data_IF_367944117490
#
_entry.id   IF_367944117490
#
_cell.length_a   1.000
_cell.length_b   1.000
_cell.length_c   1.000
_cell.angle_alpha   90.00
_cell.angle_beta   90.00
_cell.angle_gamma   90.00
#
_symmetry.space_group_name_H-M   'P 1'
#
loop_
_entity.id
_entity.type
_entity.pdbx_description
1 polymer ?
#
# COMPACT_ATOMS: atom_id res chain seq x y z
N UNK A 1 -2.33 -14.89 16.57
CA UNK A 1 -0.64 -14.83 17.44
C UNK A 1 -0.39 -13.87 18.31
N UNK A 2 0.32 -13.28 18.99
CA UNK A 2 0.53 -12.49 19.37
C UNK A 2 2.10 -11.69 18.61
N UNK A 3 1.91 -10.14 17.82
CA UNK A 3 2.57 -9.93 17.52
C UNK A 3 3.12 -8.72 18.00
N UNK A 4 4.47 -8.52 18.70
CA UNK A 4 5.23 -6.96 19.54
C UNK A 4 5.87 -6.64 18.18
N UNK A 5 5.81 -5.16 18.60
CA UNK A 5 6.71 -4.45 17.49
C UNK A 5 7.64 -3.67 17.89
N UNK A 6 8.70 -3.28 17.49
CA UNK A 6 10.33 -2.55 18.32
C UNK A 6 8.95 -1.15 17.95
N UNK A 7 9.85 0.18 18.51
CA UNK A 7 9.93 1.14 18.47
C UNK A 7 9.90 1.77 16.85
N UNK A 8 8.27 2.18 16.24
CA UNK A 8 8.56 2.42 14.79
C UNK A 8 9.11 3.41 14.80
N UNK A 9 9.54 3.85 13.46
CA UNK A 9 10.30 5.13 13.09
C UNK A 9 9.41 6.14 11.54
N UNK A 10 9.06 7.32 11.32
CA UNK A 10 8.70 7.79 10.56
C UNK A 10 9.46 9.21 10.26
N UNK A 11 9.69 9.68 8.91
CA UNK A 11 9.87 10.92 8.55
C UNK A 11 8.20 11.26 7.31
N UNK A 12 8.66 12.84 7.42
CA UNK A 12 7.21 12.96 6.41
C UNK A 12 7.76 14.69 5.86
N UNK A 13 8.67 14.81 4.47
CA UNK A 13 9.75 15.84 4.16
C UNK A 13 8.88 15.99 2.84
N UNK A 14 8.86 17.12 3.00
CA UNK A 14 8.33 18.13 1.29
C UNK A 14 9.27 18.21 0.38
N UNK A 15 10.08 17.64 0.38
CA UNK A 15 10.97 17.68 -1.01
C UNK A 15 11.29 19.00 -1.58
N UNK A 16 11.31 19.18 -3.00
CA UNK A 16 11.84 20.20 -3.46
C UNK A 16 10.15 20.82 -4.19
N UNK A 17 8.66 20.09 -3.74
CA UNK A 17 7.42 20.88 -3.67
C UNK A 17 7.33 22.24 -2.81
N UNK A 18 6.47 22.53 -3.27
CA UNK A 18 5.78 24.05 -2.66
C UNK A 18 5.23 24.05 -1.65
N UNK A 19 4.25 22.63 -1.69
CA UNK A 19 3.22 22.17 -0.24
C UNK A 19 3.55 20.83 -0.32
N UNK A 20 3.21 20.38 1.16
CA UNK A 20 3.10 19.30 1.27
C UNK A 20 1.51 18.55 1.18
N UNK A 21 1.92 17.65 0.36
CA UNK A 21 0.48 16.72 -0.04
C UNK A 21 0.24 15.62 0.19
N UNK A 22 1.12 14.91 0.67
CA UNK A 22 1.61 13.71 1.49
C UNK A 22 0.59 13.79 2.94
N UNK A 23 0.25 12.84 3.70
CA UNK A 23 -0.15 12.77 5.42
C UNK A 23 -0.23 11.08 5.43
N UNK A 24 -0.21 11.34 6.77
CA UNK A 24 0.53 9.75 7.03
C UNK A 24 -0.21 9.65 8.33
N UNK A 25 -0.40 8.50 8.85
CA UNK A 25 -0.94 8.40 10.51
C UNK A 25 -0.33 7.25 11.55
N UNK A 26 -0.14 7.05 12.33
CA UNK A 26 -0.55 8.71 13.20
C UNK A 26 0.78 9.66 13.04
N UNK A 27 0.56 10.87 12.87
CA UNK A 27 1.30 11.86 12.08
C UNK A 27 2.82 12.48 13.37
N UNK A 28 3.27 11.41 13.66
CA UNK A 28 4.49 11.89 14.08
C UNK A 28 6.01 11.05 14.00
N UNK A 29 6.86 11.20 14.25
CA UNK A 29 7.82 10.85 13.85
C UNK A 29 8.65 9.28 14.64
N UNK A 30 8.02 9.05 15.92
CA UNK A 30 8.19 7.97 16.43
C UNK A 30 6.84 7.56 17.09
N UNK A 31 6.47 7.07 16.84
CA UNK A 31 4.56 6.34 17.11
C UNK A 31 4.89 5.44 18.39
N UNK A 32 3.66 5.50 19.17
CA UNK A 32 3.93 4.59 20.20
C UNK A 32 3.99 3.52 20.02
N UNK A 33 4.60 2.60 20.82
CA UNK A 33 4.80 1.50 20.76
C UNK A 33 3.64 0.18 20.95
N UNK A 34 2.54 0.82 21.53
CA UNK A 34 1.07 0.42 21.06
C UNK A 34 0.61 0.91 20.03
N UNK A 35 1.35 1.74 19.45
CA UNK A 35 0.70 1.41 17.38
C UNK A 35 0.64 -0.13 16.96
N UNK A 36 -0.59 -0.21 16.36
CA UNK A 36 -0.91 -1.66 15.50
C UNK A 36 -0.87 -1.34 14.22
N UNK A 37 -1.67 0.17 13.82
CA UNK A 37 -1.53 0.47 12.31
C UNK A 37 -0.60 1.29 11.73
N UNK A 38 -0.89 1.41 11.01
CA UNK A 38 0.31 2.40 9.70
C UNK A 38 -0.39 3.19 8.52
N UNK A 39 0.06 4.57 8.55
CA UNK A 39 -1.10 5.15 6.85
C UNK A 39 0.09 5.67 6.30
N UNK A 40 -0.31 5.78 4.72
CA UNK A 40 0.31 6.66 4.67
C UNK A 40 -0.12 7.18 2.77
N UNK A 41 -0.62 8.73 2.85
CA UNK A 41 -1.42 8.23 1.51
C UNK A 41 -0.78 10.23 1.10
N UNK A 42 -0.25 9.67 0.00
CA UNK A 42 -0.12 10.72 -1.13
C UNK A 42 -1.21 11.55 -1.95
N UNK A 43 -0.88 12.81 -1.88
CA UNK A 43 -2.38 13.67 -2.51
C UNK A 43 -1.73 13.54 -4.03
N UNK A 44 -2.48 13.14 -5.16
CA UNK A 44 -2.62 13.07 -6.68
C UNK A 44 -2.58 14.20 -6.67
N UNK A 45 -1.55 14.52 -7.63
CA UNK A 45 -0.72 15.90 -8.14
C UNK A 45 -1.51 16.45 -9.41
N UNK A 46 -1.74 17.78 -9.59
CA UNK A 46 -2.70 17.71 -10.69
C UNK A 46 -4.21 17.79 -10.56
N UNK A 47 -4.72 17.30 -9.17
CA UNK A 47 -5.98 17.10 -8.76
C UNK A 47 -6.34 18.33 -7.90
N UNK A 48 -7.18 19.19 -7.70
CA UNK A 48 -7.60 20.22 -6.42
C UNK A 48 -7.41 19.32 -5.28
N UNK A 49 -6.42 20.30 -4.59
CA UNK A 49 -6.29 20.13 -2.96
C UNK A 49 -6.25 18.52 -2.54
N UNK A 50 -4.83 18.27 -3.27
CA UNK A 50 -4.39 16.78 -2.77
C UNK A 50 -4.29 16.68 -1.53
N UNK A 51 -3.56 17.64 -0.99
CA UNK A 51 -3.37 17.68 1.01
C UNK A 51 -4.31 17.62 1.56
N UNK A 52 -5.77 17.88 1.06
CA UNK A 52 -7.03 17.73 1.61
C UNK A 52 -7.41 16.36 1.80
N UNK A 53 -7.07 15.89 0.60
CA UNK A 53 -7.42 14.18 0.30
C UNK A 53 -6.87 13.51 1.01
N UNK A 54 -5.15 13.82 1.02
CA UNK A 54 -4.33 12.72 1.85
C UNK A 54 -4.99 12.65 3.31
N UNK A 55 -4.96 14.34 3.74
CA UNK A 55 -5.27 14.57 5.22
C UNK A 55 -6.47 13.82 6.01
N UNK A 56 -7.45 13.88 5.00
CA UNK A 56 -8.95 13.18 5.10
C UNK A 56 -9.22 11.64 5.10
N UNK A 57 -8.35 11.14 4.33
CA UNK A 57 -8.37 9.82 4.21
C UNK A 57 -7.47 9.59 5.87
N UNK A 58 -6.13 10.04 5.71
CA UNK A 58 -5.41 9.31 7.06
C UNK A 58 -6.41 9.74 8.32
N UNK A 59 -6.75 10.59 9.23
CA UNK A 59 -7.92 11.33 9.72
C UNK A 59 -9.08 10.53 10.06
N UNK A 60 -9.41 10.32 8.81
CA UNK A 60 -10.54 8.90 9.21
C UNK A 60 -10.44 7.62 9.03
N UNK A 61 -9.15 7.23 8.94
CA UNK A 61 -8.85 5.69 8.84
C UNK A 61 -8.30 5.49 10.50
N UNK A 62 -7.59 6.30 11.01
CA UNK A 62 -6.87 6.57 12.39
C UNK A 62 -7.85 6.69 13.52
N UNK A 63 -9.29 7.09 12.90
CA UNK A 63 -10.61 7.47 13.69
C UNK A 63 -11.51 6.20 13.92
N UNK A 64 -11.45 5.43 12.69
CA UNK A 64 -12.14 4.44 12.50
C UNK A 64 -11.36 3.36 12.89
N UNK A 65 -10.08 3.19 13.12
CA UNK A 65 -9.07 2.13 13.48
C UNK A 65 -8.55 2.33 15.01
N UNK A 66 -9.12 3.33 15.77
CA UNK A 66 -9.24 3.74 17.02
C UNK A 66 -9.94 2.92 18.04
N UNK A 67 -11.19 2.20 17.45
CA UNK A 67 -12.58 1.62 17.59
C UNK A 67 -12.12 0.03 17.76
N UNK A 68 -11.46 -0.59 16.66
CA UNK A 68 -10.69 -1.83 16.77
C UNK A 68 -9.66 -2.46 17.59
N UNK A 69 -10.29 -3.16 18.35
CA UNK A 69 -9.31 -4.89 18.98
C UNK A 69 -8.71 -5.17 18.16
N UNK A 70 -7.37 -5.45 18.68
CA UNK A 70 -6.09 -5.52 17.69
C UNK A 70 -5.83 -7.43 18.38
N UNK A 71 -6.80 -7.75 19.46
CA UNK A 71 -6.61 -8.71 20.19
C UNK A 71 -7.39 -9.89 19.16
N UNK A 72 -8.48 -9.29 18.45
CA UNK A 72 -9.58 -10.05 17.71
C UNK A 72 -8.93 -10.52 16.06
N UNK A 73 -9.12 -10.89 15.34
CA UNK A 73 -8.58 -11.11 13.78
C UNK A 73 -9.35 -9.67 13.24
N UNK A 74 -8.47 -8.89 12.33
CA UNK A 74 -8.61 -7.63 11.36
C UNK A 74 -8.80 -8.56 10.10
N UNK A 75 -10.48 -8.68 9.30
CA UNK A 75 -10.69 -9.50 8.55
C UNK A 75 -10.71 -8.38 7.49
N UNK A 76 -10.57 -8.97 5.90
CA UNK A 76 -11.05 -7.79 5.02
C UNK A 76 -12.46 -7.46 5.12
N UNK A 77 -13.28 -7.69 5.90
CA UNK A 77 -14.63 -6.83 6.02
C UNK A 77 -14.13 -6.07 6.86
N UNK A 78 -13.54 -5.81 7.83
CA UNK A 78 -13.34 -4.89 9.05
C UNK A 78 -12.54 -3.97 8.31
N UNK A 79 -12.15 -4.28 7.10
CA UNK A 79 -11.03 -3.16 6.00
C UNK A 79 -12.10 -2.55 5.35
N UNK A 80 -12.80 -3.03 4.76
CA UNK A 80 -13.82 -2.46 4.17
C UNK A 80 -14.32 -1.64 4.68
N UNK A 81 -15.17 -2.01 5.69
CA UNK A 81 -15.92 -0.79 6.29
C UNK A 81 -14.54 0.40 7.00
N UNK A 82 -13.46 -0.04 6.80
CA UNK A 82 -12.87 1.44 7.07
C UNK A 82 -12.35 1.66 5.80
N UNK A 83 -12.04 1.54 4.92
CA UNK A 83 -11.95 1.77 3.85
C UNK A 83 -13.56 3.31 3.61
N UNK A 84 -14.41 2.41 3.36
CA UNK A 84 -16.15 3.32 3.11
C UNK A 84 -16.29 4.20 3.97
N UNK A 85 -15.30 3.95 5.43
CA UNK A 85 -15.74 5.60 5.82
C UNK A 85 -15.14 6.54 5.78
N UNK A 86 -13.44 5.96 5.28
CA UNK A 86 -12.56 7.04 4.43
C UNK A 86 -13.07 7.36 3.11
N UNK A 87 -13.93 6.99 2.55
CA UNK A 87 -14.19 7.66 1.26
C UNK A 87 -15.45 8.34 1.38
N UNK A 88 -16.35 8.11 2.20
CA UNK A 88 -17.85 8.99 3.31
C UNK A 88 -16.86 9.89 3.38
N UNK A 89 -15.98 9.75 4.09
CA UNK A 89 -15.28 11.45 4.56
C UNK A 89 -15.06 12.11 3.42
N UNK A 90 -14.08 12.08 2.47
CA UNK A 90 -13.62 12.39 1.45
C UNK A 90 -14.15 12.67 0.55
N UNK A 91 -16.11 12.26 0.68
CA UNK A 91 -16.82 12.66 -0.49
C UNK A 91 -17.84 13.82 0.59
N UNK A 92 -17.82 13.67 1.55
CA UNK A 92 -17.95 14.63 2.69
C UNK A 92 -17.34 16.20 2.47
N UNK A 93 -15.96 15.97 2.03
CA UNK A 93 -15.37 17.11 1.97
C UNK A 93 -15.67 17.98 0.61
N UNK A 94 -15.97 17.31 -0.58
CA UNK A 94 -16.45 17.65 -1.58
C UNK A 94 -17.08 19.34 -1.96
N UNK A 95 -16.65 19.70 -2.48
CA UNK A 95 -17.37 20.97 -2.25
C UNK A 95 -17.21 21.96 -4.42
N UNK A 96 -17.91 23.16 -4.82
CA UNK A 96 -17.99 23.44 -5.65
C UNK A 96 -16.21 24.31 -6.00
N UNK A 97 -14.86 24.32 -5.38
CA UNK A 97 -13.67 24.19 -5.50
C UNK A 97 -12.98 23.27 -5.35
N UNK A 98 -13.41 21.73 -4.88
CA UNK A 98 -12.70 20.97 -4.67
C UNK A 98 -13.30 19.74 -4.89
N UNK A 99 -13.65 19.32 -6.67
CA UNK A 99 -14.07 18.67 -7.03
C UNK A 99 -13.62 17.63 -7.40
N UNK A 100 -11.79 17.36 -7.47
CA UNK A 100 -11.21 16.59 -8.09
C UNK A 100 -9.98 16.40 -6.58
N UNK A 101 -10.73 16.19 -5.48
CA UNK A 101 -9.75 15.89 -4.72
C UNK A 101 -9.32 14.26 -4.78
N UNK A 102 -8.01 13.77 -4.61
CA UNK A 102 -7.33 12.44 -4.68
C UNK A 102 -6.40 12.23 -3.95
N UNK A 103 -6.41 10.55 -3.67
CA UNK A 103 -4.85 10.40 -2.79
C UNK A 103 -4.83 9.21 -3.45
N UNK A 104 -3.32 8.77 -2.72
CA UNK A 104 -3.37 6.99 -2.89
C UNK A 104 -3.78 6.34 -1.25
N UNK A 105 -3.42 5.17 -1.09
CA UNK A 105 -3.70 5.12 0.42
C UNK A 105 -2.26 3.86 0.37
N UNK A 106 -2.02 4.04 1.45
CA UNK A 106 -1.24 2.67 1.98
C UNK A 106 -1.41 2.19 3.43
N UNK A 107 -1.65 1.18 4.16
CA UNK A 107 -2.29 0.56 4.89
C UNK A 107 -1.54 -0.50 5.43
N UNK A 108 -1.14 -0.74 6.79
CA UNK A 108 -0.56 -1.62 7.40
C UNK A 108 -1.23 -2.35 9.03
N UNK A 109 -1.59 -3.28 9.09
CA UNK A 109 -2.16 -3.13 10.39
C UNK A 109 -2.11 -4.78 11.00
N UNK A 110 -1.33 -4.92 12.61
CA UNK A 110 -0.70 -6.41 13.20
C UNK A 110 -2.24 -6.22 13.94
N UNK A 111 -2.25 -7.37 13.69
CA UNK A 111 -3.26 -8.15 15.08
C UNK A 111 -3.11 -9.66 15.03
N UNK A 112 -3.88 -10.13 15.85
CA UNK A 112 -4.44 -11.73 16.30
C UNK A 112 -4.06 -12.78 14.70
N UNK A 113 -4.69 -12.48 14.10
CA UNK A 113 -4.92 -13.15 12.60
C UNK A 113 -3.86 -12.86 11.52
N UNK A 114 -2.71 -12.10 12.58
CA UNK A 114 -1.34 -11.64 11.20
C UNK A 114 -1.23 -10.48 10.94
N UNK A 115 -0.88 -10.28 9.72
CA UNK A 115 -0.94 -8.84 9.50
C UNK A 115 -1.29 -8.65 8.26
N UNK A 116 -2.57 -7.75 7.77
CA UNK A 116 -3.43 -6.99 7.14
C UNK A 116 -2.95 -5.89 6.00
N UNK A 117 -2.57 -6.00 4.74
CA UNK A 117 -1.49 -4.89 4.11
C UNK A 117 -2.46 -4.62 3.00
N UNK A 118 -3.15 -2.93 2.68
CA UNK A 118 -4.01 -2.76 1.61
C UNK A 118 -3.24 -1.42 1.24
N UNK A 119 -3.66 -1.43 -0.37
CA UNK A 119 -3.02 -0.58 -1.02
C UNK A 119 -4.03 -0.12 -2.20
N UNK A 120 -4.14 1.32 -2.65
CA UNK A 120 -4.55 2.26 -3.82
C UNK A 120 -3.81 3.27 -4.37
N UNK A 121 -2.75 2.97 -5.29
CA UNK A 121 -2.17 4.31 -6.06
C UNK A 121 -0.75 3.21 -6.17
N UNK A 122 0.28 4.18 -6.00
CA UNK A 122 1.61 3.79 -6.11
C UNK A 122 2.59 4.14 -5.30
N UNK A 123 1.99 4.74 -4.29
CA UNK A 123 3.08 4.63 -2.43
C UNK A 123 3.04 3.07 -2.37
N UNK A 124 4.19 2.32 -1.83
CA UNK A 124 4.56 1.20 -1.54
C UNK A 124 4.35 0.69 -0.52
N UNK A 125 4.25 -0.74 -0.07
CA UNK A 125 4.49 -1.57 1.28
C UNK A 125 5.66 -2.57 0.90
N UNK A 126 6.25 -2.43 1.71
CA UNK A 126 7.25 -4.14 1.94
C UNK A 126 7.13 -4.78 3.12
N UNK A 127 7.61 -5.92 2.88
CA UNK A 127 7.34 -6.90 3.76
C UNK A 127 9.02 -7.30 3.11
N UNK A 128 9.82 -6.94 4.54
CA UNK A 128 11.87 -7.49 4.24
C UNK A 128 12.08 -8.60 4.98
N UNK A 129 12.46 -9.41 4.83
CA UNK A 129 13.31 -10.74 6.03
C UNK A 129 14.66 -10.53 6.01
N UNK A 130 15.61 -10.11 6.68
CA UNK A 130 17.17 -9.40 6.48
C UNK A 130 17.88 -11.01 6.00
N UNK A 131 16.86 -12.40 6.44
CA UNK A 131 17.63 -13.68 5.57
C UNK A 131 17.29 -13.73 4.16
N UNK A 132 16.28 -13.68 3.60
CA UNK A 132 15.65 -13.95 2.93
C UNK A 132 15.44 -12.42 1.48
N UNK A 133 15.24 -11.13 2.09
CA UNK A 133 15.49 -10.28 1.02
C UNK A 133 13.70 -9.96 1.28
N UNK A 134 13.13 -9.58 0.10
CA UNK A 134 11.72 -8.84 -0.41
C UNK A 134 10.92 -10.35 0.04
N UNK A 135 10.02 -10.34 0.88
CA UNK A 135 9.19 -11.61 1.15
C UNK A 135 7.93 -11.32 0.34
N UNK A 136 7.20 -9.63 0.13
CA UNK A 136 6.21 -8.68 -0.27
C UNK A 136 6.65 -7.62 -0.60
N UNK A 137 6.15 -6.87 -1.59
CA UNK A 137 6.30 -5.04 -2.33
C UNK A 137 4.76 -5.32 -2.62
N UNK A 138 3.99 -4.72 -2.53
CA UNK A 138 3.13 -4.09 -3.31
C UNK A 138 3.46 -3.55 -4.98
N UNK A 139 2.01 -4.16 -5.57
CA UNK A 139 1.90 -3.50 -7.13
C UNK A 139 1.89 -2.22 -7.43
N UNK A 140 2.03 -1.42 -8.09
CA UNK A 140 1.86 -0.23 -8.30
C UNK A 140 0.99 -0.25 -9.26
N UNK A 141 -0.18 0.47 -8.69
CA UNK A 141 -1.52 0.76 -9.55
C UNK A 141 -1.18 1.76 -11.11
N UNK A 142 0.00 1.44 -11.44
CA UNK A 142 0.30 2.31 -12.73
C UNK A 142 -0.07 1.91 -14.09
N UNK A 143 -0.05 2.66 -15.05
CA UNK A 143 -0.33 2.79 -16.43
C UNK A 143 0.87 1.72 -16.94
N UNK A 144 2.52 1.67 -16.70
CA UNK A 144 3.54 1.15 -16.71
C UNK A 144 3.43 0.04 -16.36
N UNK A 145 3.32 -0.64 -15.00
CA UNK A 145 2.81 -2.08 -14.59
C UNK A 145 1.78 -2.47 -15.18
N UNK A 146 0.71 -1.85 -15.54
CA UNK A 146 -0.43 -2.47 -16.30
C UNK A 146 0.11 -2.99 -17.92
N UNK A 147 1.15 -2.58 -18.58
CA UNK A 147 1.66 -2.66 -19.56
C UNK A 147 2.71 -3.70 -19.68
N UNK A 148 3.43 -4.01 -18.32
CA UNK A 148 4.40 -5.04 -18.09
C UNK A 148 3.31 -6.25 -18.02
N UNK A 149 2.59 -6.46 -17.08
CA UNK A 149 1.74 -7.00 -16.94
C UNK A 149 0.73 -7.85 -18.03
N UNK A 150 0.57 -7.21 -19.16
CA UNK A 150 0.07 -7.13 -20.18
C UNK A 150 1.32 -7.76 -21.01
N UNK A 151 2.47 -7.57 -20.89
CA UNK A 151 3.55 -8.40 -22.03
C UNK A 151 3.67 -6.75 -23.25
N UNK A 152 3.14 -5.74 -22.87
CA UNK A 152 3.43 -4.75 -24.10
C UNK A 152 4.79 -4.12 -23.42
N UNK A 153 5.21 -4.14 -22.18
CA UNK A 153 6.51 -3.45 -21.75
C UNK A 153 7.54 -4.77 -21.05
N UNK A 154 8.96 -4.81 -21.05
CA UNK A 154 9.76 -5.76 -20.44
C UNK A 154 9.65 -4.89 -18.67
N UNK A 155 9.87 -5.28 -17.67
CA UNK A 155 10.37 -4.71 -17.01
C UNK A 155 11.44 -3.46 -16.75
N UNK A 156 12.28 -3.74 -17.90
CA UNK A 156 13.76 -2.75 -17.84
C UNK A 156 13.12 -1.50 -18.46
N UNK A 157 11.70 -1.87 -19.55
CA UNK A 157 11.45 -1.06 -20.40
C UNK A 157 10.59 -0.18 -19.51
N UNK A 158 9.97 -0.51 -18.58
CA UNK A 158 9.48 0.36 -17.69
C UNK A 158 9.59 1.19 -17.10
N UNK A 159 11.33 1.10 -17.07
CA UNK A 159 12.22 1.78 -16.33
C UNK A 159 12.56 3.45 -16.80
N UNK A 160 12.03 4.76 -15.96
CA UNK A 160 11.92 5.47 -16.64
C UNK A 160 11.38 5.78 -18.19
N UNK A 161 9.78 5.06 -17.95
CA UNK A 161 9.10 5.28 -19.18
C UNK A 161 8.09 6.72 -18.68
N UNK A 162 7.71 7.55 -20.08
CA UNK A 162 7.57 8.67 -19.69
C UNK A 162 6.05 8.96 -19.30
N UNK A 163 5.21 7.47 -19.00
CA UNK A 163 4.10 7.56 -18.06
C UNK A 163 4.41 6.71 -16.74
N UNK A 164 5.81 6.89 -16.43
CA UNK A 164 5.64 6.24 -15.30
C UNK A 164 5.07 6.26 -13.88
N UNK A 165 5.15 7.98 -14.03
CA UNK A 165 3.81 8.53 -12.93
C UNK A 165 2.44 8.60 -13.09
N UNK A 166 2.04 7.93 -14.17
CA UNK A 166 0.58 7.75 -14.56
C UNK A 166 -0.23 6.39 -13.65
N UNK A 167 -0.52 6.93 -12.97
CA UNK A 167 -1.46 6.10 -11.65
C UNK A 167 -3.05 5.52 -12.31
N UNK A 168 -3.53 4.48 -12.12
CA UNK A 168 -4.53 4.02 -12.48
C UNK A 168 -5.68 4.24 -11.68
N UNK A 169 -5.48 3.73 -10.35
CA UNK A 169 -6.20 4.11 -9.43
C UNK A 169 -5.79 4.90 -8.34
N UNK A 170 -6.73 5.91 -7.43
CA UNK A 170 -6.68 6.30 -6.84
C UNK A 170 -8.22 6.17 -5.71
N UNK A 171 -8.22 7.12 -4.45
CA UNK A 171 -8.69 6.98 -4.08
C UNK A 171 -9.24 8.69 -4.44
N UNK A 172 -10.45 8.99 -4.72
CA UNK A 172 -10.90 10.24 -5.51
C UNK A 172 -12.45 10.43 -4.65
N UNK A 173 -12.61 12.01 -4.12
CA UNK A 173 -14.12 12.09 -4.23
C UNK A 173 -15.42 11.69 -5.44
N UNK A 174 -16.53 11.28 -5.19
CA UNK A 174 -16.94 10.77 -5.95
C UNK A 174 -18.94 10.92 -5.83
N UNK A 175 -19.59 11.09 -6.93
CA UNK A 175 -20.87 11.46 -6.94
C UNK A 175 -21.87 9.85 -6.01
N UNK A 176 -21.58 8.98 -6.22
CA UNK A 176 -21.91 7.50 -6.22
C UNK A 176 -20.86 6.60 -5.88
N UNK A 177 -21.29 5.89 -4.70
CA UNK A 177 -20.76 4.72 -3.96
C UNK A 177 -20.04 3.66 -5.27
N UNK A 178 -20.66 3.61 -6.29
CA UNK A 178 -20.76 2.85 -8.16
C UNK A 178 -19.28 3.14 -8.36
N UNK A 179 -18.50 3.98 -8.05
CA UNK A 179 -17.60 4.71 -8.88
C UNK A 179 -15.99 4.31 -7.73
N UNK A 180 -16.32 4.00 -6.38
CA UNK A 180 -15.52 3.89 -5.27
C UNK A 180 -14.04 2.99 -6.43
N UNK A 181 -13.01 2.95 -6.04
CA UNK A 181 -12.22 1.73 -6.63
C UNK A 181 -11.41 1.15 -5.15
N UNK A 182 -11.66 0.19 -5.71
CA UNK A 182 -11.63 -1.14 -4.03
C UNK A 182 -10.00 -0.97 -3.71
N UNK A 183 -9.51 -1.48 -3.32
CA UNK A 183 -7.85 -1.68 -2.39
C UNK A 183 -7.53 -2.77 -3.13
N UNK A 184 -6.12 -3.39 -3.12
CA UNK A 184 -5.84 -4.42 -3.27
C UNK A 184 -4.84 -4.75 -1.74
N UNK A 185 -5.96 -5.74 -1.20
CA UNK A 185 -5.38 -6.26 0.16
C UNK A 185 -4.73 -7.64 0.13
N UNK A 186 -3.60 -7.70 0.84
CA UNK A 186 -2.31 -9.10 1.17
C UNK A 186 -2.72 -9.18 2.60
N UNK A 187 -3.26 -10.21 3.08
CA UNK A 187 -3.19 -10.76 4.28
C UNK A 187 -2.24 -11.98 4.65
N UNK A 188 -0.95 -11.76 5.52
CA UNK A 188 0.17 -12.72 6.01
C UNK A 188 -0.30 -13.01 7.20
N UNK A 189 -0.13 -14.18 7.59
CA UNK A 189 0.24 -15.12 8.58
C UNK A 189 1.77 -15.28 9.23
N UNK A 190 2.85 -15.04 7.68
CA UNK A 190 4.06 -15.33 7.30
C UNK A 190 4.37 -13.82 8.09
N UNK A 191 4.85 -13.68 9.57
CA UNK A 191 5.40 -12.45 9.84
C UNK A 191 6.48 -12.92 10.88
N UNK A 192 7.72 -12.83 11.14
CA UNK A 192 8.24 -13.53 11.98
C UNK A 192 9.24 -12.26 12.94
N UNK A 193 10.11 -12.34 13.81
CA UNK A 193 10.84 -11.50 14.79
C UNK A 193 12.02 -11.22 13.47
N UNK A 194 12.35 -10.11 13.73
CA UNK A 194 12.92 -9.37 12.63
C UNK A 194 12.85 -8.85 11.58
N UNK A 195 11.66 -9.18 10.98
CA UNK A 195 11.36 -8.71 9.68
C UNK A 195 10.87 -7.28 10.22
N UNK A 196 11.04 -6.49 8.68
CA UNK A 196 10.60 -5.55 8.69
C UNK A 196 9.83 -4.64 7.30
N UNK A 197 8.35 -4.52 8.25
CA UNK A 197 7.39 -3.67 7.32
C UNK A 197 7.87 -1.93 7.19
N UNK A 198 8.26 -1.68 5.70
CA UNK A 198 8.27 -0.47 4.99
C UNK A 198 7.07 -0.17 4.71
N UNK A 199 6.55 1.29 4.54
CA UNK A 199 5.47 1.68 4.01
C UNK A 199 6.08 3.52 3.05
N UNK A 200 5.98 3.42 2.00
CA UNK A 200 6.54 4.79 1.41
C UNK A 200 5.68 5.67 0.75
N UNK A 201 5.19 6.75 0.41
CA UNK A 201 4.97 7.49 -0.91
C UNK A 201 6.20 7.10 -1.89
N UNK A 202 6.05 7.35 -3.31
CA UNK A 202 6.74 7.50 -4.17
C UNK A 202 7.63 7.96 -4.56
N UNK A 203 7.57 9.39 -3.32
CA UNK A 203 8.74 10.31 -3.72
C UNK A 203 10.28 10.01 -2.53
N UNK A 204 9.75 8.59 -2.01
CA UNK A 204 10.83 8.10 -1.48
C UNK A 204 11.61 7.36 -2.63
N UNK A 205 10.78 6.40 -3.62
CA UNK A 205 11.05 5.08 -4.34
C UNK A 205 12.33 6.29 -5.55
N UNK A 206 11.76 7.64 -5.94
CA UNK A 206 12.51 8.30 -6.33
C UNK A 206 14.49 8.06 -6.07
N UNK A 207 14.54 8.05 -5.44
CA UNK A 207 15.76 8.12 -4.61
C UNK A 207 16.52 7.13 -4.06
N UNK A 208 15.81 6.40 -3.94
CA UNK A 208 16.19 4.72 -2.95
C UNK A 208 15.55 3.77 -3.99
N UNK A 209 16.50 2.86 -4.81
CA UNK A 209 16.12 1.34 -5.04
C UNK A 209 15.64 0.42 -4.30
N UNK A 210 15.29 -0.72 -4.62
CA UNK A 210 14.45 -1.87 -3.67
C UNK A 210 15.58 -2.80 -3.44
N UNK A 211 16.99 -2.88 -4.03
CA UNK A 211 18.38 -3.11 -3.60
C UNK A 211 18.83 -2.49 -2.50
N UNK A 212 18.57 -1.51 -2.39
CA UNK A 212 19.56 -0.04 -1.75
C UNK A 212 18.44 -0.11 -0.09
N UNK A 213 17.36 -0.34 -0.38
CA UNK A 213 16.60 -0.15 0.97
C UNK A 213 16.81 -1.47 1.42
N UNK A 214 16.93 -2.85 0.69
CA UNK A 214 17.25 -3.94 1.25
C UNK A 214 18.48 -3.91 1.96
N UNK A 215 19.22 -3.58 1.48
CA UNK A 215 20.67 -3.24 2.15
C UNK A 215 21.01 -2.67 3.25
N UNK A 216 19.97 -1.30 3.29
CA UNK A 216 19.98 -0.67 4.51
C UNK A 216 19.17 -1.42 5.27
N UNK A 217 18.12 -1.96 5.55
CA UNK A 217 17.11 -2.33 6.40
C UNK A 217 17.79 -3.92 6.82
N UNK A 218 18.89 -4.41 6.30
CA UNK A 218 19.27 -6.04 6.48
C UNK A 218 20.82 -5.36 7.33
N UNK A 219 21.42 -3.79 7.29
CA UNK A 219 22.35 -3.92 8.16
C UNK A 219 22.49 -3.78 9.36
N UNK A 220 23.38 -3.95 10.09
CA UNK A 220 23.79 -4.04 12.07
C UNK A 220 23.35 -2.11 12.22
N UNK A 221 23.11 -1.34 11.46
CA UNK A 221 22.39 -0.14 11.96
C UNK A 221 20.98 -0.47 13.37
N UNK A 222 20.76 0.29 13.70
CA UNK A 222 19.72 0.45 14.95
C UNK A 222 18.78 0.97 13.72
N UNK A 223 17.24 0.64 14.20
CA UNK A 223 16.36 1.28 13.20
C UNK A 223 15.82 2.55 12.94
N UNK A 224 16.07 3.45 14.19
CA UNK A 224 16.82 4.99 14.10
C UNK A 224 17.49 5.47 12.81
N UNK A 225 18.75 4.88 12.99
CA UNK A 225 19.63 5.26 11.96
C UNK A 225 19.41 4.50 10.64
N UNK A 226 18.46 3.43 10.38
CA UNK A 226 18.10 2.81 9.42
C UNK A 226 17.49 4.06 8.92
N UNK A 227 16.51 4.53 9.53
CA UNK A 227 15.29 5.54 8.85
C UNK A 227 15.75 6.85 8.49
N UNK A 228 17.11 7.25 9.49
CA UNK A 228 17.46 8.36 8.94
C UNK A 228 18.25 8.46 7.83
N UNK A 229 19.02 7.65 7.78
CA UNK A 229 19.61 7.49 6.32
C UNK A 229 18.47 7.01 5.29
N UNK A 230 17.42 6.64 5.10
CA UNK A 230 16.68 6.50 4.14
C UNK A 230 15.96 8.29 3.91
N UNK A 231 15.94 8.79 5.27
CA UNK A 231 15.10 9.93 5.13
C UNK A 231 16.10 11.09 4.76
N UNK A 232 17.81 10.98 4.81
CA UNK A 232 18.79 11.79 3.54
C UNK A 232 18.80 11.66 2.81
N UNK A 233 18.83 10.56 2.45
CA UNK A 233 19.24 10.04 0.90
C UNK A 233 18.18 10.54 0.28
N UNK A 234 16.50 10.66 0.76
CA UNK A 234 15.24 11.37 0.05
C UNK A 234 15.03 12.83 0.63
N UNK A 235 15.89 13.38 0.83
CA UNK A 235 15.61 15.11 1.32
C UNK A 235 15.52 15.88 -0.25
N UNK A 236 16.06 15.91 -0.81
CA UNK A 236 16.28 16.33 -2.08
C UNK A 236 15.61 15.67 -3.40
N UNK A 237 14.62 14.76 -2.97
CA UNK A 237 13.45 14.13 -3.65
C UNK A 237 12.67 15.32 -4.13
N UNK A 238 12.49 15.65 -5.86
CA UNK A 238 11.88 16.10 -6.83
C UNK A 238 9.84 16.32 -5.98
N UNK A 239 10.06 15.19 -5.07
CA UNK A 239 8.36 14.75 -4.58
C UNK A 239 8.70 15.07 -3.39
N UNK A 240 7.00 15.01 -2.71
CA UNK A 240 6.97 15.18 -1.20
C UNK A 240 7.44 13.42 -0.88
N UNK A 241 8.07 13.30 0.00
CA UNK A 241 8.46 12.07 0.54
C UNK A 241 7.80 11.23 2.05
N UNK A 242 7.48 10.50 2.31
CA UNK A 242 7.01 10.04 3.24
C UNK A 242 7.14 8.61 3.47
N UNK A 243 7.48 7.69 5.11
CA UNK A 243 7.81 6.81 5.41
C UNK A 243 7.48 6.41 6.48
N UNK A 244 6.92 5.09 6.71
CA UNK A 244 7.26 4.45 8.00
C UNK A 244 8.43 3.18 8.36
N UNK A 245 8.68 2.78 9.05
CA UNK A 245 9.58 1.58 9.09
C UNK A 245 9.33 1.30 10.24
N UNK A 246 8.70 0.13 10.33
CA UNK A 246 8.00 -1.30 11.39
C UNK A 246 8.94 -2.28 11.56
N UNK A 247 9.14 -2.53 12.69
CA UNK A 247 10.12 -4.37 12.67
C UNK A 247 9.85 -5.01 13.69
N UNK A 248 9.56 -5.72 13.60
CA UNK A 248 8.84 -7.27 14.97
C UNK A 248 9.67 -7.43 15.79
N UNK A 249 9.56 -7.37 17.11
CA UNK A 249 10.51 -7.86 17.79
C UNK A 249 10.19 -9.26 18.26
N UNK A 250 8.97 -9.49 18.27
CA UNK A 250 8.52 -10.61 18.90
C UNK A 250 7.39 -11.32 18.11
N UNK A 251 6.91 -12.23 17.79
CA UNK A 251 6.51 -13.37 17.89
C UNK A 251 5.58 -14.28 18.46
N UNK A 252 4.68 -14.17 19.04
CA UNK A 252 4.65 -15.45 19.86
C UNK A 252 2.75 -16.20 18.87
N UNK A 253 3.08 -17.61 18.65
CA UNK A 253 1.61 -18.20 18.47
C UNK A 253 1.95 -19.92 19.61
N UNK A 254 -0.09 -18.94 19.56
CA UNK A 254 0.16 -21.07 20.37
C UNK A 254 0.45 -22.33 19.85
N UNK A 255 0.74 -23.21 20.45
CA UNK A 255 1.34 -24.01 19.96
C UNK A 255 -0.33 -25.14 19.73
N UNK A 256 -1.21 -24.64 19.58
CA UNK A 256 -2.41 -25.21 19.43
C UNK A 256 -2.85 -24.82 18.08
N UNK A 257 -2.88 -23.87 17.62
CA UNK A 257 -3.04 -22.91 16.66
C UNK A 257 -2.12 -24.05 15.43
N UNK A 258 -0.38 -23.99 15.78
CA UNK A 258 0.05 -24.26 15.05
C UNK A 258 -0.31 -25.79 14.49
N UNK A 259 -0.45 -27.19 15.01
CA UNK A 259 -1.11 -27.91 14.49
C UNK A 259 -2.22 -28.37 13.94
N UNK A 260 -3.07 -26.90 14.17
CA UNK A 260 -4.31 -26.71 13.04
C UNK A 260 -3.88 -26.45 11.78
N UNK A 261 -2.90 -26.02 11.39
CA UNK A 261 -2.44 -25.22 10.55
C UNK A 261 -1.44 -25.89 9.39
N UNK A 262 -0.57 -27.16 10.02
CA UNK A 262 -0.43 -27.98 9.50
C UNK A 262 -0.67 -29.54 8.93
N UNK A 263 -2.22 -29.31 9.63
CA UNK A 263 -3.13 -30.23 9.24
C UNK A 263 -3.57 -29.81 7.98
N UNK A 264 -4.11 -28.69 7.84
CA UNK A 264 -5.03 -27.75 6.86
C UNK A 264 -3.73 -27.83 5.38
N UNK A 265 -2.46 -27.88 5.53
CA UNK A 265 -1.37 -27.74 4.33
C UNK A 265 -2.01 -28.68 3.56
N UNK A 266 -1.76 -29.66 3.76
CA UNK A 266 -1.71 -31.42 3.05
C UNK A 266 -2.48 -31.50 1.61
N UNK A 267 -3.46 -31.19 1.80
CA UNK A 267 -5.25 -31.33 0.89
C UNK A 267 -5.44 -30.08 0.54
N UNK A 268 -5.16 -28.63 0.66
CA UNK A 268 -4.87 -27.58 0.28
C UNK A 268 -4.38 -27.13 -0.64
N UNK A 269 -3.35 -27.20 -0.89
CA UNK A 269 -2.34 -26.40 -1.98
C UNK A 269 -2.73 -26.82 -3.50
N UNK A 270 -3.33 -28.02 -3.91
CA UNK A 270 -3.94 -28.79 -5.11
C UNK A 270 -5.09 -28.01 -5.46
N UNK A 271 -6.02 -28.16 -4.69
CA UNK A 271 -7.32 -27.36 -4.96
C UNK A 271 -6.93 -25.66 -4.75
N UNK A 272 -6.74 -25.04 -4.27
CA UNK A 272 -6.56 -23.85 -4.15
C UNK A 272 -5.91 -23.52 -5.60
N UNK A 273 -4.96 -23.81 -5.89
CA UNK A 273 -3.83 -23.52 -7.24
C UNK A 273 -4.86 -24.07 -8.37
N UNK A 274 -6.40 -25.19 -8.12
CA UNK A 274 -6.99 -25.20 -9.24
C UNK A 274 -7.90 -24.26 -9.21
N UNK A 275 -8.19 -24.02 -8.40
CA UNK A 275 -9.46 -22.49 -8.04
C UNK A 275 -8.75 -21.51 -8.48
N UNK A 276 -8.06 -20.92 -8.07
CA UNK A 276 -7.49 -19.62 -8.34
C UNK A 276 -6.89 -19.74 -10.08
N UNK A 277 -6.83 -20.45 -10.40
CA UNK A 277 -6.85 -20.98 -12.32
C UNK A 277 -7.58 -20.85 -12.75
N UNK A 278 -8.94 -21.51 -12.46
CA UNK A 278 -10.24 -21.02 -12.69
C UNK A 278 -11.16 -20.03 -12.77
N UNK A 279 -10.48 -19.72 -11.37
CA UNK A 279 -11.47 -18.02 -11.74
C UNK A 279 -10.72 -16.95 -11.94
N UNK A 280 -9.42 -17.28 -12.35
CA UNK A 280 -8.92 -15.71 -13.39
C UNK A 280 -8.91 -16.35 -14.76
N UNK A 281 -9.18 -17.41 -15.10
CA UNK A 281 -10.00 -17.86 -16.23
C UNK A 281 -11.18 -17.22 -16.51
N UNK A 282 -12.15 -17.68 -16.16
CA UNK A 282 -13.59 -16.58 -15.90
C UNK A 282 -13.36 -15.22 -15.95
N UNK A 283 -12.39 -14.68 -14.92
CA UNK A 283 -12.15 -12.68 -15.23
C UNK A 283 -11.78 -12.59 -16.71
N UNK A 284 -10.55 -13.42 -17.00
CA UNK A 284 -9.58 -13.07 -18.23
C UNK A 284 -10.91 -13.29 -19.33
N UNK A 285 -11.95 -14.04 -19.40
CA UNK A 285 -13.20 -14.33 -20.82
C UNK A 285 -13.88 -12.98 -20.50
N UNK A 286 -13.82 -12.86 -19.30
CA UNK A 286 -15.33 -11.58 -19.06
C UNK A 286 -14.56 -10.12 -19.66
N UNK A 287 -12.98 -10.21 -19.17
CA UNK A 287 -12.54 -9.22 -19.73
C UNK A 287 -12.21 -8.92 -21.15
N UNK A 288 -11.74 -9.93 -21.93
CA UNK A 288 -11.83 -10.26 -23.57
C UNK A 288 -13.08 -9.84 -24.03
N UNK A 289 -14.31 -10.45 -23.82
CA UNK A 289 -15.42 -10.08 -24.31
C UNK A 289 -15.82 -8.23 -24.74
N UNK A 290 -15.40 -7.58 -23.29
CA UNK A 290 -15.26 -6.15 -23.17
C UNK A 290 -14.35 -5.49 -24.14
N UNK A 291 -13.26 -5.92 -24.45
CA UNK A 291 -11.68 -5.05 -24.74
C UNK A 291 -12.44 -5.28 -26.56
N UNK A 292 -12.96 -6.35 -27.26
CA UNK A 292 -12.76 -6.51 -28.68
C UNK A 292 -13.86 -5.02 -29.31
N UNK A 293 -14.58 -4.22 -28.54
CA UNK A 293 -15.09 -3.47 -29.37
C UNK A 293 -14.55 -1.85 -28.91
N UNK A 294 -13.92 -1.50 -27.73
CA UNK A 294 -13.87 -0.27 -27.16
C UNK A 294 -12.61 0.35 -27.29
N UNK A 295 -11.27 -0.49 -27.26
CA UNK A 295 -9.99 -0.06 -27.09
C UNK A 295 -9.88 0.29 -28.67
N UNK A 296 -10.52 -0.41 -29.44
CA UNK A 296 -9.99 -0.64 -30.90
C UNK A 296 -10.51 0.84 -31.57
N UNK A 297 -11.85 0.91 -31.03
CA UNK A 297 -12.27 2.30 -31.56
C UNK A 297 -11.75 3.31 -30.88
N UNK A 298 -11.01 3.60 -29.92
CA UNK A 298 -10.54 4.63 -29.23
C UNK A 298 -8.96 4.52 -29.93
N UNK A 299 -8.70 3.61 -30.64
CA UNK A 299 -6.90 3.74 -30.76
C UNK A 299 -7.30 4.14 -32.29
N UNK A 300 -8.34 3.68 -33.25
CA UNK A 300 -8.51 4.61 -34.58
C UNK A 300 -8.79 5.76 -34.53
N UNK A 301 -9.40 6.47 -33.21
CA UNK A 301 -9.69 8.20 -33.02
C UNK A 301 -8.71 8.96 -33.03
N UNK A 302 -7.29 8.42 -32.62
CA UNK A 302 -5.92 8.50 -32.15
C UNK A 302 -5.10 8.95 -33.67
N UNK A 303 -5.36 7.83 -34.50
CA UNK A 303 -4.41 7.79 -35.62
C UNK A 303 -5.35 8.14 -37.07
N UNK A 304 -6.69 8.72 -37.01
CA UNK A 304 -6.50 9.74 -37.82
C UNK A 304 -6.79 11.46 -37.58
#
# INVERSE_FOLDING_TARGET
MDIRLNQAYSFHQIGHREYQEDSRFPDVDAPNQEQRFFVVCDGVGGCDKGEVASQTVCESIGKSMSRVDFEDDFTNEDFNHVLDAAYDALDAKRNSSNREMATTLTFVCFHSGGCTMAHIGDSRIYQIRPSEGILYRSDDHSMVNTMVHNGVLTPEQAINHPQGNVITRYMESVDSDQNRCMATVMRTVDVATGDYFFICSDGVLHSITDDELVEILCSDACDEDKMRLIAHKSEDSEDNNTAYLVSIAEVYTDPVTAESAEMEDEDTHETKKIKVASQNLEEIESIQNVSDNGIWNWLKKMFN
#
